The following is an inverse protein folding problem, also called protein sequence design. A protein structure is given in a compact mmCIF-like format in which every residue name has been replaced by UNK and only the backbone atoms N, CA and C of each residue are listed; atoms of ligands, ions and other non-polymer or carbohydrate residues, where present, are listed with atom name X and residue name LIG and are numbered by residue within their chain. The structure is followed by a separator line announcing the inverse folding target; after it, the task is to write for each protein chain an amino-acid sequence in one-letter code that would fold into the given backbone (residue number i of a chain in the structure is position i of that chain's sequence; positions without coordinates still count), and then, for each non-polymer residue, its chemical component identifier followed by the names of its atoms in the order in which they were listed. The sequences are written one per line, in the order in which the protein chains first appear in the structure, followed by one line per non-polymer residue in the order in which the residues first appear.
data_IF_473756762172
#
_entry.id   IF_473756762172
#
_cell.length_a   1.000
_cell.length_b   1.000
_cell.length_c   1.000
_cell.angle_alpha   90.00
_cell.angle_beta   90.00
_cell.angle_gamma   90.00
#
_symmetry.space_group_name_H-M   'P 1'
#
loop_
_entity.id
_entity.type
_entity.pdbx_description
1 polymer ?
#
# COMPACT_ATOMS: atom_id res chain seq x y z
N UNK A 1 10.92 -2.87 -24.50
CA UNK A 1 10.55 -3.68 -24.20
C UNK A 1 10.12 -3.53 -22.57
N UNK A 2 9.27 -3.10 -22.65
CA UNK A 2 8.11 -2.90 -21.35
C UNK A 2 8.04 -3.59 -20.88
N UNK A 3 8.64 -3.92 -19.58
CA UNK A 3 8.20 -4.47 -18.17
C UNK A 3 7.51 -3.95 -17.05
N UNK A 4 6.29 -3.44 -17.85
CA UNK A 4 4.97 -2.86 -16.57
C UNK A 4 5.19 -3.56 -15.63
N UNK A 5 5.91 -3.12 -14.44
CA UNK A 5 6.17 -3.56 -13.32
C UNK A 5 4.87 -3.58 -12.60
N UNK A 6 3.48 -3.92 -13.02
CA UNK A 6 2.77 -4.56 -12.22
C UNK A 6 3.00 -4.52 -10.39
N UNK A 7 3.32 -3.29 -9.81
CA UNK A 7 3.03 -3.83 -7.99
C UNK A 7 1.78 -4.29 -7.93
N UNK A 8 1.96 -5.26 -7.27
CA UNK A 8 0.77 -5.87 -6.11
C UNK A 8 -0.74 -4.71 -6.05
N UNK A 9 -1.56 -4.57 -6.37
CA UNK A 9 -2.74 -4.07 -5.98
C UNK A 9 -3.14 -4.52 -4.79
N UNK A 10 -3.62 -2.95 -3.78
CA UNK A 10 -3.48 -3.57 -2.52
C UNK A 10 -4.34 -4.63 -1.80
N UNK A 11 -5.27 -4.88 -2.75
CA UNK A 11 -5.99 -6.10 -2.37
C UNK A 11 -5.41 -7.01 -2.49
N UNK A 12 -4.23 -7.61 -2.99
CA UNK A 12 -3.17 -8.78 -3.00
C UNK A 12 -2.79 -8.33 -1.47
N UNK A 13 -1.94 -7.63 -1.10
CA UNK A 13 -1.10 -7.37 0.01
C UNK A 13 -2.12 -7.67 1.30
N UNK A 14 -3.32 -7.32 1.05
CA UNK A 14 -3.88 -7.47 2.64
C UNK A 14 -4.37 -9.17 2.36
N UNK A 15 -4.69 -9.50 1.31
CA UNK A 15 -5.13 -11.26 1.23
C UNK A 15 -3.42 -11.38 1.62
N UNK A 16 -2.42 -11.45 1.15
CA UNK A 16 -1.19 -12.43 1.71
C UNK A 16 -0.70 -11.81 3.00
N UNK A 17 -1.66 -10.58 3.80
CA UNK A 17 -1.08 -10.57 5.11
C UNK A 17 -1.85 -11.55 6.05
N UNK A 18 -3.52 -11.81 5.64
CA UNK A 18 -4.80 -12.16 6.47
C UNK A 18 -4.54 -13.55 6.42
N UNK A 19 -3.66 -14.48 4.88
CA UNK A 19 -4.30 -15.62 4.76
C UNK A 19 -2.49 -16.23 4.69
N UNK A 20 -2.32 -17.67 5.18
CA UNK A 20 -0.87 -18.06 4.57
C UNK A 20 -0.64 -18.67 3.01
N UNK A 21 0.42 -19.11 3.04
CA UNK A 21 0.51 -19.26 1.11
C UNK A 21 1.89 -19.33 1.16
N UNK A 22 2.04 -20.60 0.10
CA UNK A 22 3.75 -20.73 -0.60
C UNK A 22 4.49 -19.06 -1.57
N UNK A 23 4.52 -18.37 -0.59
CA UNK A 23 4.91 -17.06 -1.31
C UNK A 23 6.61 -17.33 -1.72
N UNK A 24 6.82 -16.43 -2.51
CA UNK A 24 8.08 -16.22 -2.52
C UNK A 24 8.92 -15.56 -1.40
N UNK A 25 10.04 -15.79 -1.14
CA UNK A 25 10.66 -15.21 0.21
C UNK A 25 10.77 -13.76 0.38
N UNK A 26 10.61 -13.13 -0.79
CA UNK A 26 10.41 -11.65 -0.65
C UNK A 26 9.34 -11.30 0.24
N UNK A 27 8.03 -12.04 -0.25
CA UNK A 27 6.74 -11.75 -0.06
C UNK A 27 6.45 -12.17 1.54
N UNK A 28 6.91 -13.78 1.32
CA UNK A 28 6.61 -14.14 3.07
C UNK A 28 8.06 -13.34 4.02
N UNK A 29 8.84 -13.16 3.99
CA UNK A 29 9.71 -12.22 4.42
C UNK A 29 8.90 -10.88 4.88
N UNK A 30 8.60 -10.22 4.00
CA UNK A 30 8.09 -8.88 4.03
C UNK A 30 6.29 -9.23 4.83
N UNK A 31 5.36 -9.93 4.88
CA UNK A 31 4.47 -10.34 5.35
C UNK A 31 4.61 -10.75 6.66
N UNK A 32 5.52 -11.67 7.14
CA UNK A 32 6.45 -12.03 8.57
C UNK A 32 6.42 -10.54 9.31
N UNK A 33 7.54 -9.95 8.92
CA UNK A 33 7.63 -8.69 9.22
C UNK A 33 6.61 -7.70 10.00
N UNK A 34 5.79 -7.94 8.79
CA UNK A 34 4.59 -6.71 9.20
C UNK A 34 3.35 -7.56 10.07
N UNK A 35 3.15 -8.91 10.52
CA UNK A 35 2.44 -9.52 11.34
C UNK A 35 2.99 -9.51 12.47
N UNK A 36 4.89 -9.45 12.87
CA UNK A 36 5.41 -9.78 13.98
C UNK A 36 5.25 -8.15 14.58
N UNK A 37 4.82 -7.15 13.86
CA UNK A 37 4.65 -5.68 14.23
C UNK A 37 3.72 -5.67 15.23
N UNK A 38 3.73 -4.48 16.04
CA UNK A 38 2.43 -4.57 16.97
C UNK A 38 0.97 -4.64 16.70
N UNK A 39 0.41 -4.85 16.61
CA UNK A 39 -1.27 -5.12 16.59
C UNK A 39 -1.95 -3.26 15.94
N UNK A 40 -1.05 -3.43 14.72
CA UNK A 40 -1.94 -2.38 13.73
C UNK A 40 -2.55 -2.96 13.04
N UNK A 41 -4.04 -1.94 12.74
CA UNK A 41 -5.20 -1.70 12.14
C UNK A 41 -4.75 -1.65 10.46
N UNK A 42 -4.57 -2.29 9.98
CA UNK A 42 -4.46 -1.97 8.07
C UNK A 42 -5.90 -1.31 7.64
N UNK A 43 -5.74 -0.21 7.23
CA UNK A 43 -6.68 0.70 6.20
C UNK A 43 -6.34 0.25 5.09
N UNK A 44 -6.90 0.47 4.18
CA UNK A 44 -6.82 0.30 2.50
C UNK A 44 -6.48 2.29 2.54
N UNK A 45 -5.48 2.80 1.66
CA UNK A 45 -5.79 4.01 0.91
C UNK A 45 -5.73 4.16 -0.29
N UNK A 46 -6.81 4.98 -1.33
CA UNK A 46 -6.16 5.14 -1.98
C UNK A 46 -5.04 5.57 -2.97
N UNK A 47 -4.71 4.79 -3.93
CA UNK A 47 -3.38 5.03 -4.69
C UNK A 47 -3.31 6.51 -4.77
N UNK A 48 -3.68 7.14 -5.19
CA UNK A 48 -3.48 9.04 -4.82
C UNK A 48 -3.46 9.66 -3.74
N UNK A 49 -3.86 8.92 -2.54
CA UNK A 49 -3.61 9.69 -1.79
C UNK A 49 -2.73 8.70 -0.96
N UNK A 50 -1.97 7.35 -1.55
CA UNK A 50 -0.64 7.20 -0.97
C UNK A 50 0.78 7.53 -1.29
N UNK A 51 1.31 7.94 -0.28
CA UNK A 51 2.56 8.75 -0.54
C UNK A 51 3.56 7.75 -1.34
N UNK A 52 4.23 6.57 -0.92
CA UNK A 52 5.05 5.56 -1.66
C UNK A 52 4.10 5.25 -3.23
N UNK A 53 3.21 5.56 -3.42
CA UNK A 53 2.58 5.21 -4.79
C UNK A 53 3.40 5.76 -6.32
N UNK A 54 3.89 7.42 -5.84
CA UNK A 54 4.50 7.70 -6.90
C UNK A 54 6.08 6.80 -7.02
N UNK A 55 6.61 6.96 -5.99
CA UNK A 55 8.12 6.27 -6.00
C UNK A 55 8.26 4.96 -6.50
N UNK A 56 6.99 4.08 -6.10
CA UNK A 56 6.89 2.53 -6.54
C UNK A 56 6.32 2.59 -8.39
N UNK A 57 5.93 3.48 -8.95
CA UNK A 57 5.64 3.45 -10.00
C UNK A 57 6.66 4.08 -11.21
N UNK A 58 7.99 4.60 -10.36
CA UNK A 58 9.01 5.26 -10.95
C UNK A 58 8.70 6.58 -11.69
N UNK A 59 8.26 7.62 -10.51
CA UNK A 59 8.23 8.97 -10.91
C UNK A 59 9.54 9.58 -10.73
N UNK A 60 10.10 10.88 -11.48
CA UNK A 60 11.15 11.53 -11.46
C UNK A 60 11.55 11.99 -10.22
N UNK A 61 12.55 11.92 -9.86
CA UNK A 61 13.43 12.50 -8.64
C UNK A 61 12.87 13.92 -8.33
N UNK A 62 12.39 15.01 -9.02
CA UNK A 62 12.33 16.37 -9.43
C UNK A 62 10.60 16.52 -8.65
N UNK A 63 9.89 15.16 -9.07
CA UNK A 63 8.88 14.95 -8.81
C UNK A 63 8.33 14.29 -7.73
N UNK A 64 8.86 13.84 -7.32
CA UNK A 64 9.33 12.85 -5.39
C UNK A 64 9.66 14.56 -4.88
N UNK A 65 10.82 15.02 -4.99
CA UNK A 65 10.77 16.20 -4.12
C UNK A 65 9.50 17.29 -3.92
N UNK A 66 8.83 17.48 -4.95
CA UNK A 66 7.64 18.27 -4.77
C UNK A 66 6.36 17.19 -4.39
N UNK A 67 6.53 16.35 -4.24
CA UNK A 67 4.69 15.61 -3.59
C UNK A 67 5.37 15.46 -1.80
N UNK A 68 5.97 15.60 -1.24
CA UNK A 68 6.30 15.64 0.17
C UNK A 68 5.97 13.81 0.27
N UNK A 69 6.74 12.98 0.14
CA UNK A 69 6.31 11.54 -0.33
C UNK A 69 6.60 10.79 1.04
N UNK A 70 7.29 12.01 1.86
CA UNK A 70 7.32 11.40 3.44
C UNK A 70 6.27 11.66 3.89
N UNK A 71 5.48 12.63 3.94
CA UNK A 71 4.20 13.06 4.38
C UNK A 71 3.03 12.50 4.23
N UNK A 72 2.23 12.08 5.38
CA UNK A 72 1.29 11.15 5.46
C UNK A 72 0.15 11.73 4.69
N UNK A 73 -0.83 11.86 4.22
CA UNK A 73 -2.25 12.15 3.78
C UNK A 73 -2.69 13.20 4.95
N UNK A 74 -3.21 14.41 4.56
CA UNK A 74 -3.24 15.58 5.70
C UNK A 74 -4.32 14.56 6.94
N UNK A 75 -5.22 13.62 6.59
CA UNK A 75 -6.02 13.57 7.77
C UNK A 75 -4.93 12.55 8.44
N UNK A 76 -4.44 11.52 8.47
CA UNK A 76 -3.47 10.60 9.31
C UNK A 76 -3.25 11.55 10.56
N UNK A 77 -2.73 12.68 10.46
CA UNK A 77 -2.56 13.66 11.72
C UNK A 77 -3.37 14.00 12.75
N UNK A 78 -4.61 13.67 11.92
CA UNK A 78 -6.33 14.02 12.86
C UNK A 78 -6.48 12.61 13.80
N UNK A 79 -7.62 13.02 14.12
CA UNK A 79 -7.99 12.33 15.57
C UNK A 79 -8.45 11.03 15.01
N UNK A 80 -8.43 9.94 14.73
CA UNK A 80 -9.11 8.65 14.56
C UNK A 80 -10.15 8.25 13.70
N UNK A 81 -10.68 9.33 14.34
CA UNK A 81 -12.49 9.46 14.04
C UNK A 81 -12.81 10.43 12.82
N UNK A 82 -12.18 11.37 12.49
CA UNK A 82 -11.68 11.94 11.58
C UNK A 82 -11.17 10.86 9.93
N UNK A 83 -10.75 9.64 10.40
CA UNK A 83 -10.23 9.35 9.02
C UNK A 83 -11.02 9.05 8.16
N UNK A 84 -10.82 8.58 6.87
CA UNK A 84 -11.52 8.39 6.00
C UNK A 84 -11.46 6.88 6.32
N UNK A 85 -12.70 6.60 5.72
CA UNK A 85 -12.87 5.00 5.58
C UNK A 85 -13.20 4.45 4.19
N UNK A 86 -12.20 3.82 3.44
CA UNK A 86 -12.04 3.77 1.79
C UNK A 86 -12.83 2.36 1.68
N UNK A 87 -13.62 2.24 1.21
CA UNK A 87 -14.48 1.19 0.66
C UNK A 87 -13.04 0.25 -0.43
N UNK A 88 -13.29 -0.58 -0.13
CA UNK A 88 -12.47 -1.83 -0.77
C UNK A 88 -13.53 -2.27 -1.86
N UNK A 89 -13.78 -1.17 -2.97
CA UNK A 89 -14.62 -1.74 -3.84
C UNK A 89 -13.67 -3.12 -5.17
N UNK A 90 -14.34 -4.31 -4.67
CA UNK A 90 -14.05 -5.63 -5.23
C UNK A 90 -14.12 -5.16 -6.73
N UNK A 91 -12.85 -4.77 -7.41
CA UNK A 91 -12.42 -4.61 -9.42
C UNK A 91 -12.82 -6.58 -9.31
N UNK A 92 -13.90 -6.72 -9.43
CA UNK A 92 -13.97 -8.11 -10.31
C UNK A 92 -12.80 -8.84 -11.32
N UNK A 93 -12.59 -7.74 -11.82
CA UNK A 93 -11.85 -8.30 -12.86
C UNK A 93 -10.30 -8.69 -12.22
N UNK A 94 -9.91 -8.97 -11.11
CA UNK A 94 -8.54 -9.00 -10.83
C UNK A 94 -8.49 -10.72 -10.26
N UNK A 95 -9.31 -11.23 -10.70
CA UNK A 95 -8.93 -13.00 -10.55
C UNK A 95 -7.84 -13.34 -11.14
#
# INVERSE_FOLDING_TARGET
MNASRKVPTLLKWTLWIKKEGPWMTFVSNRVNEIRLSEACELKFVPGTQNPADPPSRGCSVKTLLKKQWYEGPPWLGNSRDKWPDFELSPDENMI
#
